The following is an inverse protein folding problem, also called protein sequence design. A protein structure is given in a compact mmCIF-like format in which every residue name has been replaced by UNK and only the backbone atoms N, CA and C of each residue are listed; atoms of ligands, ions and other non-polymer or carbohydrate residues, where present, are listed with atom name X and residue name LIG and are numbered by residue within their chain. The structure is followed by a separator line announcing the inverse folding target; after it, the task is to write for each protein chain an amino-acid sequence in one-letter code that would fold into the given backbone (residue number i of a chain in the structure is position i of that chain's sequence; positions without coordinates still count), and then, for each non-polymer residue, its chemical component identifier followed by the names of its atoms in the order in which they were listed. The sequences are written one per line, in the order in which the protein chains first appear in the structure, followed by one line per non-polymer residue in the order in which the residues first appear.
data_IF_096982057436
#
_entry.id   IF_096982057436
#
_cell.length_a   1.000
_cell.length_b   1.000
_cell.length_c   1.000
_cell.angle_alpha   90.00
_cell.angle_beta   90.00
_cell.angle_gamma   90.00
#
_symmetry.space_group_name_H-M   'P 1'
#
loop_
_entity.id
_entity.type
_entity.pdbx_description
1 polymer ?
#
# COMPACT_ATOMS: atom_id res chain seq x y z
N UNK A 1 -14.58 -62.43 26.97
CA UNK A 1 -14.07 -61.45 27.90
C UNK A 1 -13.16 -60.19 27.53
N UNK A 2 -13.78 -59.09 26.74
CA UNK A 2 -13.34 -58.82 25.92
C UNK A 2 -12.75 -57.11 27.13
N UNK A 3 -11.41 -56.77 27.10
CA UNK A 3 -11.20 -55.66 27.85
C UNK A 3 -11.37 -54.63 27.12
N UNK A 4 -11.86 -53.36 27.11
CA UNK A 4 -12.02 -52.00 26.28
C UNK A 4 -11.28 -51.11 26.98
N UNK A 5 -10.25 -50.72 26.40
CA UNK A 5 -9.40 -48.94 26.55
C UNK A 5 -9.79 -48.25 25.75
N UNK A 6 -10.68 -46.95 26.29
CA UNK A 6 -11.07 -45.82 26.25
C UNK A 6 -9.35 -44.65 25.85
N UNK A 7 -9.39 -44.12 25.35
CA UNK A 7 -8.50 -43.55 25.10
C UNK A 7 -8.45 -41.88 25.05
N UNK A 8 -9.09 -40.87 25.68
CA UNK A 8 -9.30 -39.38 25.70
C UNK A 8 -8.12 -39.16 24.63
N UNK A 9 -8.50 -38.29 23.65
CA UNK A 9 -7.96 -37.78 22.74
C UNK A 9 -8.16 -36.36 23.12
N UNK A 10 -7.26 -35.71 23.67
CA UNK A 10 -7.17 -34.36 24.30
C UNK A 10 -6.67 -33.41 22.71
N UNK A 11 -8.27 -32.61 22.22
CA UNK A 11 -8.34 -31.71 20.93
C UNK A 11 -7.79 -30.62 21.47
N UNK A 12 -6.34 -30.01 21.22
CA UNK A 12 -5.61 -28.87 21.37
C UNK A 12 -6.24 -27.59 19.87
N UNK A 13 -7.29 -26.76 20.62
CA UNK A 13 -7.06 -25.71 19.49
C UNK A 13 -6.34 -24.78 19.51
N UNK A 14 -5.26 -25.01 18.09
CA UNK A 14 -4.39 -23.64 18.30
C UNK A 14 -5.28 -22.60 16.83
N UNK A 15 -4.80 -21.59 18.12
CA UNK A 15 -5.56 -19.93 17.23
C UNK A 15 -4.43 -19.73 16.57
N UNK A 16 -4.51 -19.64 15.49
CA UNK A 16 -3.64 -19.21 14.25
C UNK A 16 -4.00 -17.67 14.22
N UNK A 17 -2.91 -16.70 14.44
CA UNK A 17 -2.85 -15.58 14.20
C UNK A 17 -3.34 -15.46 12.56
N UNK A 18 -4.41 -14.25 12.12
CA UNK A 18 -4.24 -14.24 10.88
C UNK A 18 -3.42 -13.81 10.21
N UNK A 19 -2.35 -14.07 9.82
CA UNK A 19 -1.27 -13.20 9.04
C UNK A 19 -2.26 -12.43 8.07
N UNK A 20 -2.57 -11.29 7.81
CA UNK A 20 -2.48 -10.50 6.71
C UNK A 20 -1.61 -11.13 5.58
N UNK A 21 -1.72 -11.94 4.81
CA UNK A 21 -1.05 -12.03 3.75
C UNK A 21 -0.74 -11.09 2.87
N UNK A 22 0.12 -10.04 2.92
CA UNK A 22 0.67 -9.24 1.91
C UNK A 22 0.82 -9.96 0.69
N UNK A 23 -0.21 -10.34 0.17
CA UNK A 23 -0.19 -10.62 -1.54
C UNK A 23 1.26 -9.84 -2.07
N UNK A 24 1.97 -10.85 -2.98
CA UNK A 24 3.05 -10.27 -3.86
C UNK A 24 2.34 -9.30 -4.68
N UNK A 25 1.88 -8.27 -4.71
CA UNK A 25 1.49 -7.35 -5.27
C UNK A 25 2.74 -5.99 -6.03
N UNK A 26 2.95 -7.09 -7.33
CA UNK A 26 3.79 -6.44 -7.57
C UNK A 26 2.73 -5.52 -8.76
N UNK A 27 3.12 -3.79 -8.90
CA UNK A 27 1.51 -3.56 -9.46
C UNK A 27 2.08 -3.47 -10.87
N UNK A 28 1.22 -3.92 -11.76
CA UNK A 28 1.09 -4.26 -12.80
C UNK A 28 0.44 -3.05 -13.53
N UNK A 29 1.47 -1.55 -13.12
CA UNK A 29 0.74 0.00 -14.05
C UNK A 29 2.51 0.65 -13.78
N UNK A 30 2.78 1.06 -14.91
CA UNK A 30 3.95 2.47 -14.86
C UNK A 30 4.17 3.01 -13.97
N UNK A 31 3.07 3.71 -12.65
CA UNK A 31 3.12 4.58 -11.96
C UNK A 31 3.90 5.03 -10.72
N UNK A 32 4.56 3.56 -10.68
CA UNK A 32 5.74 3.28 -9.62
C UNK A 32 7.09 4.38 -9.98
N UNK A 33 7.18 5.13 -8.84
CA UNK A 33 8.48 5.93 -8.76
C UNK A 33 7.75 7.55 -7.95
N UNK A 34 9.30 7.95 -7.53
CA UNK A 34 8.61 9.45 -6.94
C UNK A 34 7.92 10.44 -7.76
N UNK A 35 6.77 10.94 -6.93
CA UNK A 35 5.81 12.06 -7.56
C UNK A 35 5.85 13.57 -6.33
N UNK A 36 6.10 14.42 -6.94
CA UNK A 36 6.32 15.88 -6.48
C UNK A 36 5.35 16.75 -6.52
N UNK A 37 4.71 17.35 -5.55
CA UNK A 37 4.52 19.31 -6.04
C UNK A 37 5.25 20.00 -6.67
N UNK A 38 4.83 20.91 -7.68
CA UNK A 38 5.65 21.60 -7.94
C UNK A 38 6.59 22.85 -7.17
N UNK A 39 6.30 23.05 -6.01
CA UNK A 39 7.24 23.35 -5.00
C UNK A 39 7.79 22.93 -3.98
N UNK A 40 7.80 21.10 -4.50
CA UNK A 40 8.29 20.64 -3.53
C UNK A 40 8.21 20.20 -2.31
N UNK A 41 6.70 20.84 -2.00
CA UNK A 41 6.79 20.46 -0.43
C UNK A 41 6.08 19.03 -0.05
N UNK A 42 5.41 18.70 -1.09
CA UNK A 42 4.85 17.19 -1.24
C UNK A 42 5.63 16.17 -1.74
N UNK A 43 6.04 15.33 -1.40
CA UNK A 43 6.93 14.02 -1.89
C UNK A 43 6.65 12.90 -1.70
N UNK A 44 6.00 11.60 -2.51
CA UNK A 44 4.72 11.17 -2.35
C UNK A 44 5.25 10.14 -3.79
N UNK A 45 5.97 8.50 -2.78
CA UNK A 45 6.35 7.78 -3.23
C UNK A 45 5.49 6.42 -3.87
N UNK A 46 5.12 5.38 -4.97
CA UNK A 46 4.67 4.69 -5.06
C UNK A 46 5.71 3.30 -4.93
N UNK A 47 5.81 2.90 -3.95
CA UNK A 47 6.77 1.80 -4.47
C UNK A 47 6.15 0.28 -5.41
N UNK A 48 7.77 -0.39 -5.98
CA UNK A 48 6.94 -1.78 -6.39
C UNK A 48 5.90 -2.91 -5.36
N UNK A 49 6.06 -2.74 -4.29
CA UNK A 49 4.98 -3.25 -3.47
C UNK A 49 3.75 -3.36 -3.52
N UNK A 50 3.64 -2.26 -3.90
CA UNK A 50 2.04 -1.63 -3.89
C UNK A 50 2.03 -0.93 -2.71
N UNK A 51 2.64 -0.29 -2.02
CA UNK A 51 3.04 0.39 -0.76
C UNK A 51 3.40 2.14 -1.05
N UNK A 52 2.77 2.87 -0.75
CA UNK A 52 3.44 4.47 -0.25
C UNK A 52 3.63 5.17 0.36
N UNK A 53 4.39 5.68 0.74
CA UNK A 53 4.87 6.94 1.35
C UNK A 53 5.21 8.37 0.90
N UNK A 54 4.52 9.28 1.74
CA UNK A 54 4.23 10.80 1.48
C UNK A 54 5.51 11.72 2.51
N UNK A 55 5.83 12.34 2.59
CA UNK A 55 6.66 13.46 3.08
C UNK A 55 6.14 14.45 2.65
N UNK A 56 6.22 15.63 3.54
CA UNK A 56 5.34 16.56 3.87
C UNK A 56 6.15 17.90 4.32
N UNK A 57 6.78 18.75 4.12
CA UNK A 57 7.65 19.62 4.28
C UNK A 57 9.10 18.96 4.63
N UNK A 58 9.25 19.21 5.90
CA UNK A 58 10.51 18.43 6.89
C UNK A 58 10.02 17.49 7.56
N UNK A 59 8.31 17.25 7.48
CA UNK A 59 8.00 15.69 8.00
C UNK A 59 8.13 14.65 6.92
N UNK A 60 9.15 13.97 6.67
CA UNK A 60 9.12 12.04 6.24
C UNK A 60 8.53 11.32 6.77
N UNK A 61 7.84 10.70 6.19
CA UNK A 61 6.67 9.80 6.40
C UNK A 61 5.25 10.32 6.94
N UNK A 62 5.38 11.24 6.42
CA UNK A 62 3.87 11.96 6.89
C UNK A 62 2.70 11.13 6.94
N UNK A 63 2.45 10.36 5.53
CA UNK A 63 1.40 9.05 5.67
C UNK A 63 2.27 8.38 4.46
N UNK A 64 1.55 6.77 4.81
CA UNK A 64 1.96 5.53 4.49
C UNK A 64 0.64 4.65 4.42
N UNK A 65 0.98 3.67 3.32
CA UNK A 65 -0.24 2.83 3.55
C UNK A 65 -0.06 1.77 1.79
N UNK A 66 -1.28 1.27 1.58
CA UNK A 66 -1.15 0.65 0.28
C UNK A 66 -1.84 1.18 -0.42
N UNK A 67 -1.44 0.85 -1.53
CA UNK A 67 -2.51 1.66 -2.63
C UNK A 67 -2.78 0.36 -4.37
N UNK A 68 -3.77 0.42 -4.87
CA UNK A 68 -3.84 -0.44 -5.74
C UNK A 68 -4.76 0.62 -6.80
N UNK A 69 -4.16 0.18 -8.02
CA UNK A 69 -4.42 0.95 -9.82
C UNK A 69 -5.60 0.42 -10.01
N UNK A 70 -6.53 1.10 -10.52
CA UNK A 70 -7.14 0.53 -12.00
C UNK A 70 -7.28 1.46 -13.23
N UNK A 71 -6.82 1.18 -14.02
CA UNK A 71 -6.59 1.76 -15.62
C UNK A 71 -5.08 3.13 -15.19
N UNK A 72 -6.11 4.77 -15.20
CA UNK A 72 -5.56 5.64 -14.52
C UNK A 72 -5.99 5.98 -13.14
N UNK A 73 -6.94 5.43 -12.73
CA UNK A 73 -7.39 5.67 -11.43
C UNK A 73 -6.43 5.17 -10.02
N UNK A 74 -6.22 5.62 -9.06
CA UNK A 74 -5.64 5.12 -7.29
C UNK A 74 -6.21 5.34 -6.49
N UNK A 75 -6.31 4.13 -5.21
CA UNK A 75 -7.16 4.34 -4.59
C UNK A 75 -5.98 4.30 -3.60
N UNK A 76 -6.22 4.92 -2.40
CA UNK A 76 -4.99 4.66 -1.22
C UNK A 76 -5.97 4.54 -0.23
N UNK A 77 -5.58 3.67 0.82
CA UNK A 77 -5.44 2.91 2.57
C UNK A 77 -4.35 3.36 3.40
N UNK A 78 -4.26 4.23 3.84
CA UNK A 78 -3.40 5.01 4.74
C UNK A 78 -3.36 3.38 6.16
N UNK A 79 -2.49 3.09 7.06
CA UNK A 79 -2.35 2.84 7.89
C UNK A 79 -2.74 2.94 9.01
N UNK A 80 -3.17 4.50 9.27
CA UNK A 80 -4.01 5.08 10.25
C UNK A 80 -5.14 4.95 10.04
N UNK A 81 -5.79 4.40 8.85
CA UNK A 81 -7.53 4.53 8.47
C UNK A 81 -8.29 5.20 7.72
N UNK A 82 -7.46 6.00 6.90
CA UNK A 82 -8.56 6.61 5.76
C UNK A 82 -7.94 6.13 4.76
N UNK A 83 -9.19 6.73 3.78
CA UNK A 83 -9.08 6.65 2.55
C UNK A 83 -8.73 7.89 1.62
N UNK A 84 -8.12 7.76 0.29
CA UNK A 84 -8.17 8.90 -0.43
C UNK A 84 -8.16 7.92 -2.02
N UNK A 85 -7.89 8.98 -2.83
CA UNK A 85 -7.86 8.79 -4.47
C UNK A 85 -7.28 9.26 -4.99
N UNK A 86 -7.19 9.26 -6.44
CA UNK A 86 -6.57 10.16 -7.09
C UNK A 86 -6.47 9.37 -9.03
N UNK A 87 -6.07 10.43 -9.72
CA UNK A 87 -6.15 9.99 -11.24
C UNK A 87 -4.37 10.76 -11.68
N UNK A 88 -4.25 9.19 -12.50
CA UNK A 88 -2.98 9.51 -13.38
C UNK A 88 -3.73 10.35 -14.82
N UNK A 89 -3.44 11.71 -15.04
CA UNK A 89 -4.41 12.36 -16.28
C UNK A 89 -2.90 12.57 -17.35
N UNK A 90 -1.64 12.21 -17.13
CA UNK A 90 -0.99 11.66 -18.22
C UNK A 90 0.06 10.83 -17.60
N UNK A 91 1.02 10.43 -18.17
CA UNK A 91 2.24 9.62 -17.70
C UNK A 91 3.37 10.16 -16.82
N UNK A 92 3.17 11.71 -16.50
CA UNK A 92 4.24 11.84 -15.59
C UNK A 92 3.41 13.29 -14.67
N UNK A 93 1.52 13.23 -14.48
CA UNK A 93 1.04 14.26 -13.64
C UNK A 93 0.00 12.70 -13.21
N UNK A 94 -0.28 13.29 -11.74
CA UNK A 94 -1.05 12.38 -10.72
C UNK A 94 -1.95 13.86 -10.41
N UNK A 95 -3.33 13.74 -10.17
CA UNK A 95 -4.27 14.67 -9.24
C UNK A 95 -4.74 13.74 -8.14
N UNK A 96 -4.14 14.11 -7.17
CA UNK A 96 -4.34 13.60 -5.79
C UNK A 96 -4.56 14.31 -4.55
N UNK A 97 -6.28 13.80 -3.67
CA UNK A 97 -6.31 15.40 -3.01
C UNK A 97 -6.03 16.63 -2.81
N UNK A 98 -6.59 16.92 -4.15
CA UNK A 98 -6.70 18.46 -4.44
C UNK A 98 -4.98 18.58 -4.91
N UNK A 99 -4.03 18.41 -5.02
CA UNK A 99 -3.12 18.64 -5.42
C UNK A 99 -2.47 18.11 -6.96
N UNK A 100 -1.63 18.54 -7.65
CA UNK A 100 -0.77 18.03 -8.92
C UNK A 100 0.71 17.74 -8.22
N UNK A 101 1.17 16.55 -8.65
CA UNK A 101 2.17 16.08 -8.27
C UNK A 101 2.78 15.40 -10.19
N UNK A 102 3.86 15.83 -10.37
CA UNK A 102 4.97 15.62 -11.43
C UNK A 102 5.75 14.45 -11.15
N UNK A 103 5.78 13.40 -11.52
CA UNK A 103 6.87 12.39 -11.79
C UNK A 103 8.23 12.78 -11.61
N UNK A 104 8.58 12.32 -10.77
CA UNK A 104 10.30 12.92 -10.41
C UNK A 104 11.31 12.05 -11.30
N UNK A 105 12.01 12.50 -12.46
CA UNK A 105 12.82 11.21 -13.37
C UNK A 105 13.71 10.38 -11.97
N UNK A 106 13.99 9.63 -12.60
CA UNK A 106 14.95 8.74 -11.85
C UNK A 106 16.35 9.59 -11.99
N UNK A 107 16.94 9.47 -11.02
CA UNK A 107 18.73 10.09 -10.87
C UNK A 107 19.16 9.20 -11.84
N UNK A 108 19.99 9.67 -13.17
CA UNK A 108 20.67 9.05 -14.00
C UNK A 108 21.43 8.50 -12.91
#
# INVERSE_FOLDING_TARGET
MRQAFAALITATLSIQPAEAQEANLQPNHPYVGMWVTDDNRVRHELLPSGRYIEARGQRERAYEGRYEVDGTHIEYWDDTGFTADGDFVDANTLHHGGMILRRKPAAP
#
